data_IF_348148120000
#
_entry.id   IF_348148120000
#
_cell.length_a   1.000
_cell.length_b   1.000
_cell.length_c   1.000
_cell.angle_alpha   90.00
_cell.angle_beta   90.00
_cell.angle_gamma   90.00
#
_symmetry.space_group_name_H-M   'P 1'
#
loop_
_entity.id
_entity.type
_entity.pdbx_description
1 polymer ?
#
# COMPACT_ATOMS: atom_id res chain seq x y z
N UNK A 1 -7.18 -24.95 -1.50
CA UNK A 1 -7.19 -23.49 -1.37
C UNK A 1 -5.99 -22.72 -1.10
N UNK A 2 -5.34 -21.86 -1.79
CA UNK A 2 -4.39 -21.07 -1.59
C UNK A 2 -4.26 -20.62 -0.18
N UNK A 3 -4.61 -19.81 0.32
CA UNK A 3 -4.65 -19.64 1.66
C UNK A 3 -3.89 -20.83 2.48
N UNK A 4 -4.20 -22.20 2.28
CA UNK A 4 -3.46 -22.69 2.80
C UNK A 4 -2.39 -22.82 2.49
N UNK A 5 -1.65 -22.85 1.64
CA UNK A 5 -0.42 -23.31 0.87
C UNK A 5 0.67 -22.41 1.32
N UNK A 6 1.38 -22.86 1.71
CA UNK A 6 2.88 -21.92 3.24
C UNK A 6 3.33 -21.23 2.26
N UNK A 7 4.02 -21.76 0.79
CA UNK A 7 4.04 -20.86 -0.38
C UNK A 7 3.49 -19.76 -0.90
N UNK A 8 2.43 -19.67 -0.74
CA UNK A 8 1.15 -19.14 -1.48
C UNK A 8 1.07 -17.79 -0.07
N UNK A 9 1.18 -16.39 -0.08
CA UNK A 9 1.01 -15.64 0.55
C UNK A 9 -0.35 -14.92 0.17
N UNK A 10 -1.02 -14.04 0.61
CA UNK A 10 -1.47 -12.66 0.03
C UNK A 10 -0.43 -11.59 -0.17
N UNK A 11 -0.65 -10.48 -1.07
CA UNK A 11 -0.52 -9.27 -1.48
C UNK A 11 -0.50 -8.28 -0.89
N UNK A 12 -0.96 -7.27 0.07
CA UNK A 12 -1.64 -6.35 0.35
C UNK A 12 -1.27 -5.57 -0.50
N UNK A 13 -2.50 -4.30 -0.85
CA UNK A 13 -2.23 -3.58 -1.79
C UNK A 13 -3.08 -1.99 -1.57
N UNK A 14 -2.25 -1.23 -1.33
CA UNK A 14 -3.04 0.43 -0.49
C UNK A 14 -4.25 0.14 -1.38
N UNK A 15 -4.46 0.69 -2.50
CA UNK A 15 -5.68 1.28 -3.01
C UNK A 15 -6.88 -0.17 -3.59
N UNK A 16 -6.29 -1.10 -3.90
CA UNK A 16 -7.32 -2.44 -4.66
C UNK A 16 -8.24 -2.82 -3.53
N UNK A 17 -8.99 -1.82 -2.80
CA UNK A 17 -10.14 -2.47 -2.06
C UNK A 17 -11.61 -1.98 -2.62
N UNK A 18 -11.73 -1.95 -3.96
CA UNK A 18 -12.90 -1.46 -4.63
C UNK A 18 -14.25 -2.78 -4.72
N UNK A 19 -14.82 -2.40 -4.11
CA UNK A 19 -15.86 -4.07 -4.13
C UNK A 19 -16.88 -3.66 -5.48
N UNK A 20 -17.31 -2.18 -5.41
CA UNK A 20 -18.10 -2.16 -7.22
C UNK A 20 -18.14 -0.45 -7.24
N UNK A 21 -19.03 -0.43 -8.17
CA UNK A 21 -18.68 1.22 -8.90
C UNK A 21 -18.71 2.69 -7.60
N UNK A 22 -19.52 1.98 -6.83
CA UNK A 22 -19.93 3.08 -5.62
C UNK A 22 -18.99 2.44 -4.52
N UNK A 23 -19.14 1.25 -3.81
CA UNK A 23 -18.80 0.91 -2.84
C UNK A 23 -16.91 0.58 -3.13
N UNK A 24 -16.44 0.86 -1.71
CA UNK A 24 -15.06 0.41 -1.44
C UNK A 24 -15.11 -0.20 -0.30
N UNK A 25 -14.58 -1.03 0.15
CA UNK A 25 -13.74 -1.79 1.43
C UNK A 25 -13.16 -0.65 1.80
N UNK A 26 -12.84 -0.87 3.07
CA UNK A 26 -11.82 0.16 3.85
C UNK A 26 -10.36 -0.57 3.55
N UNK A 27 -9.88 0.87 3.15
CA UNK A 27 -8.38 -0.06 2.61
C UNK A 27 -7.22 -0.28 4.16
N UNK A 28 -7.39 0.28 4.85
CA UNK A 28 -6.76 0.13 6.10
C UNK A 28 -7.23 -1.08 6.99
N UNK A 29 -8.43 -1.52 7.19
CA UNK A 29 -9.06 -2.22 6.98
C UNK A 29 -8.71 -3.57 6.33
N UNK A 30 -8.52 -3.71 5.03
CA UNK A 30 -8.42 -4.66 4.27
C UNK A 30 -6.70 -5.00 4.30
N UNK A 31 -5.86 -4.12 4.48
CA UNK A 31 -4.53 -4.29 4.64
C UNK A 31 -4.51 -5.28 5.92
N UNK A 32 -4.85 -4.61 7.10
CA UNK A 32 -4.94 -5.45 8.32
C UNK A 32 -5.07 -6.87 8.24
N UNK A 33 -6.42 -6.93 7.50
CA UNK A 33 -6.93 -7.92 7.53
C UNK A 33 -6.17 -9.23 6.89
N UNK A 34 -5.63 -8.52 5.94
CA UNK A 34 -4.81 -9.71 4.62
C UNK A 34 -2.82 -9.58 5.64
N UNK A 35 -2.39 -8.52 6.28
CA UNK A 35 -0.94 -8.78 6.86
C UNK A 35 -0.54 -9.81 7.21
N UNK A 36 -1.66 -10.51 8.04
CA UNK A 36 -1.16 -12.37 8.80
C UNK A 36 -0.54 -12.89 7.50
N UNK A 37 -0.98 -13.08 6.36
CA UNK A 37 -0.52 -13.95 5.41
C UNK A 37 0.30 -13.07 4.28
N UNK A 38 0.85 -11.75 4.76
CA UNK A 38 1.41 -10.80 3.55
C UNK A 38 2.88 -11.73 3.31
N UNK A 39 3.23 -11.83 1.54
CA UNK A 39 4.32 -11.87 1.55
C UNK A 39 5.48 -11.20 0.94
N UNK A 40 4.23 -10.15 0.35
CA UNK A 40 4.98 -9.04 -0.24
C UNK A 40 4.09 -7.77 0.13
N UNK A 41 4.29 -6.52 -0.20
CA UNK A 41 3.42 -5.44 0.39
C UNK A 41 3.52 -4.67 -1.44
N UNK A 42 2.10 -4.03 -1.59
CA UNK A 42 2.73 -2.98 -2.65
C UNK A 42 1.93 -1.77 -2.38
N UNK A 43 2.56 -1.05 -2.67
CA UNK A 43 2.79 0.52 -1.71
C UNK A 43 1.94 1.23 -2.98
N UNK A 44 0.68 1.12 -3.80
CA UNK A 44 0.14 2.07 -4.80
C UNK A 44 -0.12 3.24 -4.32
N UNK A 45 0.63 4.18 -5.26
CA UNK A 45 -0.03 5.43 -5.31
C UNK A 45 -0.56 5.88 -7.08
N UNK A 46 -1.30 7.33 -6.49
CA UNK A 46 -1.33 7.84 -7.85
C UNK A 46 -1.33 9.31 -7.46
N UNK A 47 -2.10 9.99 -6.40
CA UNK A 47 -1.75 11.64 -6.71
C UNK A 47 -0.94 12.02 -5.63
N UNK A 48 -0.10 13.28 -5.37
CA UNK A 48 0.76 13.65 -4.26
C UNK A 48 0.23 15.09 -3.94
N UNK A 49 0.25 15.72 -2.63
CA UNK A 49 -0.32 16.94 -2.58
C UNK A 49 1.17 17.78 -2.79
N UNK A 50 1.03 19.11 -2.60
CA UNK A 50 2.08 19.60 -2.63
C UNK A 50 3.43 19.40 -1.65
N UNK A 51 2.90 18.99 -0.20
CA UNK A 51 3.60 18.72 0.79
C UNK A 51 4.67 17.29 0.32
N UNK A 52 3.99 16.21 -0.97
CA UNK A 52 4.39 14.90 -1.38
C UNK A 52 3.62 14.23 -0.22
N UNK A 53 2.99 14.53 -0.06
CA UNK A 53 1.60 13.35 0.61
C UNK A 53 0.95 12.75 -0.01
N UNK A 54 0.67 11.08 -0.62
CA UNK A 54 -0.37 10.70 -0.92
C UNK A 54 -1.77 11.15 -0.95
N UNK A 55 -2.19 11.72 -1.71
CA UNK A 55 -4.32 12.51 -1.27
C UNK A 55 -5.06 11.55 -1.70
N UNK A 56 -4.64 9.95 -1.90
CA UNK A 56 -6.07 9.06 -1.60
C UNK A 56 -5.80 7.63 -0.50
N UNK A 57 -4.66 7.88 -0.06
CA UNK A 57 -4.28 7.28 1.10
C UNK A 57 -3.26 7.35 2.39
N UNK A 58 -3.79 7.50 3.71
CA UNK A 58 -2.75 8.08 4.23
C UNK A 58 -2.00 7.28 4.58
N UNK A 59 -0.39 7.25 4.08
CA UNK A 59 0.50 6.58 4.72
C UNK A 59 1.32 6.86 5.73
N UNK A 60 0.85 7.68 6.38
CA UNK A 60 1.41 7.38 7.59
C UNK A 60 0.30 6.34 8.84
N UNK A 61 -0.61 6.40 8.02
CA UNK A 61 -1.76 5.27 9.13
C UNK A 61 -1.47 3.75 8.78
N UNK A 62 -1.08 3.98 7.04
CA UNK A 62 -1.13 2.63 6.36
C UNK A 62 0.24 2.04 7.18
N UNK A 63 1.51 2.18 7.58
CA UNK A 63 2.65 2.30 7.34
C UNK A 63 2.59 1.86 9.12
N UNK A 64 1.87 2.49 9.88
CA UNK A 64 1.26 1.86 11.22
C UNK A 64 0.74 0.37 11.34
N UNK A 65 -0.26 0.30 10.53
CA UNK A 65 -0.89 -0.91 10.17
C UNK A 65 0.10 -1.69 10.07
N UNK A 66 1.06 -1.90 8.98
CA UNK A 66 2.32 -2.71 8.63
C UNK A 66 3.26 -3.08 10.12
N UNK A 67 3.42 -1.84 10.29
CA UNK A 67 4.64 -2.02 11.81
C UNK A 67 3.68 -3.48 12.91
N UNK A 68 2.39 -2.43 12.76
CA UNK A 68 1.70 -3.71 14.00
C UNK A 68 1.75 -5.12 13.99
N UNK A 69 2.38 -5.20 12.54
CA UNK A 69 1.92 -6.93 12.67
C UNK A 69 3.90 -7.58 12.50
N UNK A 70 4.59 -6.49 12.86
CA UNK A 70 6.74 -6.82 12.42
C UNK A 70 6.51 -7.45 11.14
N UNK A 71 5.71 -6.62 10.28
CA UNK A 71 6.29 -6.99 8.98
C UNK A 71 8.15 -6.77 8.42
N UNK A 72 8.32 -8.03 7.99
CA UNK A 72 9.72 -7.17 7.53
C UNK A 72 10.53 -7.71 5.98
N UNK A 73 9.13 -8.04 5.32
CA UNK A 73 9.60 -8.27 4.02
C UNK A 73 9.13 -7.15 3.13
N UNK A 74 9.61 -7.36 1.95
CA UNK A 74 9.39 -6.46 1.05
C UNK A 74 7.93 -5.46 0.57
N UNK A 75 8.56 -4.20 0.58
CA UNK A 75 7.40 -3.34 0.14
C UNK A 75 7.92 -2.80 -1.55
N UNK A 76 7.02 -3.11 -2.55
CA UNK A 76 6.86 -2.56 -3.74
C UNK A 76 6.30 -1.45 -4.32
N UNK A 77 6.92 -0.96 -5.05
CA UNK A 77 6.23 1.00 -4.90
C UNK A 77 5.35 0.87 -6.64
N UNK A 78 4.06 0.95 -6.11
CA UNK A 78 3.48 1.13 -7.85
C UNK A 78 2.24 2.35 -7.97
N UNK A 79 2.69 3.26 -8.81
CA UNK A 79 2.17 4.61 -9.12
C UNK A 79 1.50 4.12 -10.40
N UNK A 80 0.39 4.73 -10.28
CA UNK A 80 -0.65 4.53 -10.97
C UNK A 80 -1.78 5.87 -11.28
N UNK A 81 -0.64 7.28 -11.12
CA UNK A 81 -1.06 8.32 -11.35
C UNK A 81 -1.04 8.81 -12.74
N UNK A 82 -1.58 10.31 -12.82
CA UNK A 82 -1.50 10.84 -14.17
C UNK A 82 -0.65 11.99 -14.47
N UNK A 83 -0.37 12.76 -13.39
CA UNK A 83 0.31 14.16 -13.11
C UNK A 83 1.20 14.20 -13.23
N UNK A 84 2.13 12.82 -13.04
CA UNK A 84 3.78 12.42 -12.70
C UNK A 84 4.09 11.86 -13.55
N UNK A 85 5.23 11.93 -13.75
CA UNK A 85 5.73 10.65 -14.82
C UNK A 85 5.99 9.43 -14.01
N UNK A 86 6.20 8.14 -14.66
CA UNK A 86 6.57 7.24 -13.80
C UNK A 86 7.30 7.32 -12.79
N UNK A 87 8.73 7.70 -13.82
CA UNK A 87 9.56 8.04 -12.57
C UNK A 87 9.54 8.71 -11.25
N UNK A 88 8.89 10.30 -11.95
CA UNK A 88 8.73 11.12 -10.77
C UNK A 88 7.81 10.53 -9.39
N UNK A 89 6.76 9.67 -9.57
CA UNK A 89 5.92 8.92 -8.63
C UNK A 89 6.20 7.88 -8.45
N UNK A 90 7.03 7.25 -8.81
CA UNK A 90 8.11 6.46 -8.02
C UNK A 90 8.81 7.16 -6.81
N UNK A 91 9.79 7.83 -7.27
CA UNK A 91 10.29 8.77 -6.31
C UNK A 91 9.80 9.25 -4.94
N UNK A 92 8.29 9.53 -5.71
CA UNK A 92 7.48 10.82 -4.07
C UNK A 92 7.24 9.21 -3.51
N UNK A 93 6.78 8.10 -3.94
CA UNK A 93 6.35 7.54 -3.11
C UNK A 93 7.18 6.26 -2.17
N UNK A 94 8.66 6.47 -2.84
CA UNK A 94 9.88 6.27 -2.06
C UNK A 94 10.26 7.11 -1.25
N UNK A 95 9.93 8.45 -1.20
CA UNK A 95 10.51 9.39 -0.24
C UNK A 95 9.22 9.22 0.64
N UNK A 96 8.16 9.03 0.48
CA UNK A 96 6.58 8.79 1.30
C UNK A 96 6.95 7.60 2.50
N UNK A 97 7.69 6.71 1.87
CA UNK A 97 7.58 5.29 2.78
C UNK A 97 8.91 5.83 3.48
N UNK A 98 9.77 6.45 3.32
CA UNK A 98 10.87 6.51 3.92
C UNK A 98 10.77 7.81 5.03
N UNK A 99 9.70 8.55 4.52
CA UNK A 99 9.58 9.28 5.75
C UNK A 99 8.45 9.00 7.16
N UNK A 100 8.21 8.01 6.56
CA UNK A 100 7.52 7.54 7.88
C UNK A 100 7.64 5.80 7.80
N UNK A 101 9.10 5.83 7.70
CA UNK A 101 9.69 4.51 8.16
C UNK A 101 9.44 4.27 9.49
N UNK A 102 9.23 3.15 9.77
CA UNK A 102 9.35 2.77 11.32
C UNK A 102 10.36 1.58 12.18
#
# INVERSE_FOLDING_TARGET
>A
NMANDPSIGTLPDFGNFKINENDWYDRYQGVDELMPYAKAISAKSHEFNENGEEINTDFSKMLNIISKHNYDGYIGIEYEGSVHTEFKGITLTRDLLKRYQI
#
